data_IF_746150301061
#
_entry.id   IF_746150301061
#
_cell.length_a   1.000
_cell.length_b   1.000
_cell.length_c   1.000
_cell.angle_alpha   90.00
_cell.angle_beta   90.00
_cell.angle_gamma   90.00
#
_symmetry.space_group_name_H-M   'P 1'
#
loop_
_entity.id
_entity.type
_entity.pdbx_description
1 polymer ?
#
# COMPACT_ATOMS: atom_id res chain seq x y z
N UNK A 1 -28.97 -16.38 -15.53
CA UNK A 1 -28.85 -14.93 -14.40
C UNK A 1 -29.25 -13.91 -14.30
N UNK A 2 -30.07 -13.58 -13.34
CA UNK A 2 -30.76 -12.41 -12.86
C UNK A 2 -29.74 -11.39 -13.41
N UNK A 3 -29.93 -10.12 -13.50
CA UNK A 3 -29.11 -8.94 -14.02
C UNK A 3 -28.16 -8.33 -12.90
N UNK A 4 -29.60 -7.98 -11.95
CA UNK A 4 -28.92 -7.83 -10.11
C UNK A 4 -27.74 -9.04 -9.77
N UNK A 5 -28.07 -9.88 -9.95
CA UNK A 5 -26.59 -11.13 -9.75
C UNK A 5 -25.64 -10.84 -10.50
N UNK A 6 -25.71 -10.65 -11.59
CA UNK A 6 -24.59 -10.10 -12.44
C UNK A 6 -23.89 -8.33 -11.84
N UNK A 7 -25.23 -7.63 -11.67
CA UNK A 7 -24.03 -6.61 -10.64
C UNK A 7 -23.76 -6.48 -9.22
N UNK A 8 -24.12 -7.69 -8.55
CA UNK A 8 -23.65 -7.86 -7.21
C UNK A 8 -22.43 -8.55 -7.95
N UNK A 9 -21.96 -9.36 -8.98
CA UNK A 9 -20.89 -10.33 -8.80
C UNK A 9 -19.82 -8.90 -9.67
N UNK A 10 -19.87 -8.51 -10.35
CA UNK A 10 -19.06 -7.08 -10.91
C UNK A 10 -18.51 -6.10 -9.47
N UNK A 11 -19.45 -5.90 -8.72
CA UNK A 11 -19.01 -4.98 -7.36
C UNK A 11 -17.99 -5.90 -6.15
N UNK A 12 -18.35 -7.51 -6.18
CA UNK A 12 -17.36 -8.31 -5.51
C UNK A 12 -16.18 -7.80 -6.64
N UNK A 13 -16.15 -8.47 -7.59
CA UNK A 13 -14.86 -8.12 -8.25
C UNK A 13 -14.16 -7.02 -8.31
N UNK A 14 -15.13 -5.47 -8.57
CA UNK A 14 -14.14 -4.69 -8.46
C UNK A 14 -13.36 -4.02 -6.94
N UNK A 15 -14.54 -4.93 -5.59
CA UNK A 15 -13.58 -4.80 -4.57
C UNK A 15 -11.82 -5.78 -4.65
N UNK A 16 -12.29 -6.87 -4.93
CA UNK A 16 -11.52 -7.96 -5.36
C UNK A 16 -9.87 -7.57 -6.12
N UNK A 17 -10.30 -6.61 -7.27
CA UNK A 17 -9.34 -5.74 -8.08
C UNK A 17 -8.54 -5.41 -6.75
N UNK A 18 -9.32 -3.97 -6.34
CA UNK A 18 -8.69 -3.07 -5.20
C UNK A 18 -7.92 -3.91 -4.46
N UNK A 19 -8.12 -4.91 -3.33
CA UNK A 19 -7.39 -5.46 -2.52
C UNK A 19 -6.20 -6.02 -3.24
N UNK A 20 -6.57 -6.74 -4.17
CA UNK A 20 -5.62 -7.84 -4.72
C UNK A 20 -4.19 -7.00 -4.91
N UNK A 21 -4.24 -5.79 -5.73
CA UNK A 21 -3.49 -4.83 -6.55
C UNK A 21 -2.89 -4.36 -5.10
N UNK A 22 -3.79 -4.01 -4.27
CA UNK A 22 -2.99 -3.10 -3.13
C UNK A 22 -2.52 -3.61 -1.85
N UNK A 23 -2.82 -5.24 -1.79
CA UNK A 23 -2.54 -6.00 -0.55
C UNK A 23 -1.79 -7.21 -0.93
N UNK A 24 -2.49 -8.11 -1.43
CA UNK A 24 -1.63 -9.09 -2.42
C UNK A 24 -0.47 -8.49 -3.08
N UNK A 25 -0.65 -7.92 -4.36
CA UNK A 25 0.70 -7.24 -5.29
C UNK A 25 1.80 -6.09 -4.87
N UNK A 26 1.08 -5.08 -3.83
CA UNK A 26 2.44 -4.32 -3.52
C UNK A 26 3.38 -4.64 -2.47
N UNK A 27 2.60 -5.73 -1.59
CA UNK A 27 3.20 -6.80 -0.72
C UNK A 27 4.06 -7.95 -0.78
N UNK A 28 3.42 -8.52 -1.90
CA UNK A 28 4.39 -9.53 -2.15
C UNK A 28 5.54 -9.92 -1.97
N UNK A 29 6.50 -9.01 -2.09
CA UNK A 29 7.86 -8.55 -2.06
C UNK A 29 8.16 -9.12 -0.09
N UNK A 30 7.62 -8.17 0.47
CA UNK A 30 7.45 -8.26 1.90
C UNK A 30 7.10 -9.33 2.65
N UNK A 31 5.73 -10.01 1.97
CA UNK A 31 5.26 -11.10 2.42
C UNK A 31 5.95 -12.17 2.02
N UNK A 32 6.34 -12.78 1.10
CA UNK A 32 7.55 -13.71 0.59
C UNK A 32 9.10 -13.85 1.35
N UNK A 33 9.53 -12.68 1.21
CA UNK A 33 10.76 -12.84 2.03
C UNK A 33 11.23 -12.89 3.16
N UNK A 34 9.66 -12.62 4.27
CA UNK A 34 9.70 -13.01 5.64
C UNK A 34 9.15 -14.42 5.79
N UNK A 35 8.66 -15.07 4.60
CA UNK A 35 8.27 -16.36 5.05
C UNK A 35 9.44 -17.49 4.13
N UNK A 36 9.78 -16.80 3.31
CA UNK A 36 11.13 -17.78 2.55
C UNK A 36 12.30 -18.26 4.04
N UNK A 37 12.55 -18.01 4.48
CA UNK A 37 13.68 -18.38 4.98
C UNK A 37 13.05 -19.47 6.54
N UNK A 38 11.78 -19.35 6.54
CA UNK A 38 10.83 -20.26 7.41
C UNK A 38 10.47 -21.71 6.52
N UNK A 39 10.73 -21.62 5.32
CA UNK A 39 10.06 -22.92 4.36
C UNK A 39 11.69 -23.53 4.21
N UNK A 40 12.35 -23.08 4.49
CA UNK A 40 13.79 -23.72 4.02
C UNK A 40 14.03 -23.49 2.58
N UNK A 41 13.57 -22.43 1.96
CA UNK A 41 13.92 -22.06 0.66
C UNK A 41 15.38 -21.36 0.07
N UNK A 42 16.04 -21.68 -0.40
CA UNK A 42 16.94 -21.68 -0.89
C UNK A 42 17.67 -19.47 -1.02
N UNK A 43 18.85 -19.18 -1.59
CA UNK A 43 19.66 -17.91 -1.40
C UNK A 43 19.02 -17.22 -1.87
N UNK A 44 19.74 -15.84 -2.19
CA UNK A 44 18.39 -14.73 -2.63
C UNK A 44 17.50 -14.30 -4.41
N UNK A 45 18.14 -15.19 -5.07
CA UNK A 45 17.43 -15.61 -6.08
C UNK A 45 16.07 -16.60 -6.06
N UNK A 46 16.01 -16.87 -5.38
CA UNK A 46 15.38 -18.23 -5.06
C UNK A 46 13.88 -17.86 -4.69
N UNK A 47 13.79 -17.08 -3.42
CA UNK A 47 12.43 -15.82 -3.02
C UNK A 47 11.86 -14.86 -3.95
N UNK A 48 12.87 -14.27 -4.83
CA UNK A 48 12.96 -13.20 -5.54
C UNK A 48 12.05 -13.95 -6.95
N UNK A 49 12.58 -14.94 -7.47
CA UNK A 49 11.52 -15.69 -7.85
C UNK A 49 10.10 -16.26 -7.90
N UNK A 50 10.22 -16.20 -6.68
CA UNK A 50 9.08 -16.90 -6.09
C UNK A 50 7.85 -15.59 -5.73
N UNK A 51 8.34 -14.45 -5.62
CA UNK A 51 7.80 -12.74 -5.81
C UNK A 51 7.37 -13.07 -6.90
N UNK A 52 7.60 -13.35 -8.13
CA UNK A 52 7.61 -12.88 -9.57
C UNK A 52 6.00 -14.27 -10.30
N UNK A 53 6.82 -15.07 -9.30
CA UNK A 53 5.44 -16.37 -9.28
C UNK A 53 4.37 -15.87 -8.93
N UNK A 54 4.00 -15.07 -7.45
CA UNK A 54 3.37 -14.66 -6.70
C UNK A 54 2.45 -13.96 -7.35
N UNK A 55 3.28 -12.46 -7.77
CA UNK A 55 3.22 -11.24 -9.15
C UNK A 55 2.02 -12.05 -10.09
N UNK A 56 2.33 -12.76 -11.05
CA UNK A 56 1.97 -13.56 -12.43
C UNK A 56 0.05 -14.42 -11.61
N UNK A 57 0.56 -14.63 -10.55
CA UNK A 57 -0.49 -15.54 -10.01
C UNK A 57 -2.06 -14.28 -9.70
N UNK A 58 -1.78 -13.29 -8.58
CA UNK A 58 -2.17 -12.09 -8.61
C UNK A 58 -2.61 -11.58 -9.60
N UNK A 59 -2.16 -11.12 -10.37
CA UNK A 59 -2.14 -10.60 -11.99
C UNK A 59 -3.24 -11.37 -12.83
N UNK A 60 -2.85 -12.59 -12.73
CA UNK A 60 -3.72 -13.47 -13.55
C UNK A 60 -5.44 -13.71 -12.97
N UNK A 61 -5.49 -13.66 -11.56
CA UNK A 61 -6.71 -13.39 -10.92
C UNK A 61 -7.17 -12.02 -11.15
N UNK A 62 -6.84 -10.91 -11.14
CA UNK A 62 -7.12 -10.00 -11.45
C UNK A 62 -7.50 -9.75 -13.08
N UNK A 63 -6.92 -10.02 -13.64
CA UNK A 63 -7.17 -10.59 -15.43
C UNK A 63 -8.61 -11.36 -14.87
N UNK A 64 -8.81 -12.10 -14.60
CA UNK A 64 -10.13 -12.88 -14.46
C UNK A 64 -11.11 -12.30 -13.96
N UNK A 65 -11.24 -11.64 -12.99
CA UNK A 65 -11.96 -10.04 -11.77
C UNK A 65 -12.37 -9.78 -13.00
N UNK A 66 -11.55 -8.52 -13.88
CA UNK A 66 -11.61 -7.70 -15.25
C UNK A 66 -12.61 -8.02 -15.94
N UNK A 67 -12.56 -9.68 -16.65
CA UNK A 67 -13.64 -10.08 -17.36
C UNK A 67 -14.91 -9.83 -16.77
N UNK A 68 -14.96 -10.20 -15.55
CA UNK A 68 -16.15 -10.53 -15.31
C UNK A 68 -17.23 -8.78 -15.18
N UNK A 69 -16.05 -7.75 -14.36
CA UNK A 69 -16.43 -6.76 -14.64
C UNK A 69 -16.67 -5.82 -15.89
N UNK A 70 -16.20 -5.99 -16.96
CA UNK A 70 -16.23 -5.93 -18.38
C UNK A 70 -17.76 -6.45 -18.77
N UNK A 71 -17.60 -7.73 -18.58
CA UNK A 71 -19.32 -8.08 -18.75
C UNK A 71 -19.97 -7.36 -18.16
N UNK A 72 -20.07 -7.08 -17.04
CA UNK A 72 -21.16 -6.03 -16.50
C UNK A 72 -21.40 -4.71 -17.14
N UNK A 73 -20.16 -4.26 -16.87
CA UNK A 73 -20.44 -2.82 -17.82
C UNK A 73 -21.08 -3.17 -19.07
N UNK A 74 -20.79 -4.35 -19.78
CA UNK A 74 -21.44 -4.49 -21.37
C UNK A 74 -20.30 -4.11 -22.13
N UNK A 75 -19.65 -4.14 -21.85
CA UNK A 75 -18.33 -4.05 -22.91
C UNK A 75 -17.01 -5.07 -22.91
N UNK A 76 -16.68 -5.91 -23.56
CA UNK A 76 -16.23 -7.27 -23.17
C UNK A 76 -14.85 -7.48 -23.68
N UNK A 77 -14.08 -6.06 -24.39
CA UNK A 77 -12.78 -6.14 -24.95
C UNK A 77 -12.35 -4.96 -24.43
N UNK A 78 -12.93 -3.67 -23.50
CA UNK A 78 -12.29 -2.41 -23.37
C UNK A 78 -11.26 -2.53 -22.47
N UNK A 79 -9.94 -1.48 -22.77
CA UNK A 79 -8.65 -1.40 -22.48
C UNK A 79 -8.24 -2.66 -21.72
N UNK A 80 -8.48 -4.08 -22.90
CA UNK A 80 -7.20 -4.99 -22.81
C UNK A 80 -5.38 -5.16 -22.85
N UNK A 81 -5.51 -3.90 -24.07
CA UNK A 81 -4.34 -3.73 -24.32
C UNK A 81 -3.76 -2.86 -23.07
N UNK A 82 -4.12 -2.07 -22.50
CA UNK A 82 -4.05 -1.07 -21.81
C UNK A 82 -3.75 -1.69 -20.60
N UNK A 83 -4.22 -2.98 -20.22
CA UNK A 83 -4.16 -3.53 -18.51
C UNK A 83 -2.96 -4.69 -19.38
N UNK A 84 -2.79 -5.31 -20.47
CA UNK A 84 -1.54 -5.90 -20.71
C UNK A 84 -0.28 -4.74 -20.69
N UNK A 85 -0.26 -3.75 -21.27
CA UNK A 85 1.02 -3.02 -20.87
C UNK A 85 1.27 -2.86 -19.65
N UNK A 86 0.37 -2.67 -18.46
CA UNK A 86 0.72 -2.74 -17.29
C UNK A 86 1.00 -3.88 -16.81
N UNK A 87 1.00 -5.06 -16.92
CA UNK A 87 1.02 -6.22 -16.60
C UNK A 87 2.80 -6.51 -16.95
N UNK A 88 2.95 -6.18 -17.89
CA UNK A 88 4.34 -6.43 -18.88
C UNK A 88 4.99 -5.28 -18.25
N UNK A 89 4.60 -4.65 -18.18
CA UNK A 89 5.62 -3.32 -17.50
C UNK A 89 6.04 -3.62 -16.13
N UNK A 90 4.88 -3.93 -15.17
CA UNK A 90 5.10 -4.48 -14.01
C UNK A 90 5.89 -5.78 -13.48
N UNK A 91 5.68 -6.89 -14.43
CA UNK A 91 6.73 -8.15 -14.20
C UNK A 91 8.20 -8.15 -15.02
N UNK A 92 7.96 -6.98 -15.84
CA UNK A 92 9.32 -6.45 -16.53
C UNK A 92 10.65 -5.66 -15.69
N UNK A 93 9.55 -5.06 -14.35
CA UNK A 93 10.06 -4.47 -13.45
C UNK A 93 10.93 -5.68 -12.26
N UNK A 94 9.56 -6.02 -12.16
CA UNK A 94 10.27 -7.95 -11.40
C UNK A 94 11.52 -8.59 -11.34
N UNK A 95 11.38 -9.20 -13.15
CA UNK A 95 12.65 -9.53 -13.55
C UNK A 95 14.28 -8.34 -13.60
N UNK A 96 13.51 -7.21 -13.76
CA UNK A 96 14.75 -6.42 -13.72
C UNK A 96 15.37 -6.08 -12.74
N UNK A 97 14.70 -6.22 -10.89
CA UNK A 97 15.22 -6.62 -9.92
C UNK A 97 15.55 -7.91 -9.24
N UNK A 98 16.18 -8.85 -10.37
CA UNK A 98 16.79 -9.83 -10.60
C UNK A 98 18.36 -9.28 -10.04
N UNK A 99 18.90 -8.15 -10.95
CA UNK A 99 19.87 -7.57 -10.94
C UNK A 99 20.32 -6.66 -10.04
N UNK A 100 21.64 -7.16 -9.32
CA UNK A 100 22.41 -6.89 -8.38
C UNK A 100 22.62 -5.52 -8.69
N UNK A 101 22.15 -4.37 -9.00
CA UNK A 101 21.78 -2.87 -9.19
C UNK A 101 21.95 -2.18 -7.41
N UNK A 102 22.66 -1.68 -7.11
CA UNK A 102 22.62 -1.18 -5.96
C UNK A 102 22.85 0.33 -6.17
N UNK A 103 21.82 1.09 -6.14
CA UNK A 103 21.60 2.57 -6.02
C UNK A 103 20.56 2.92 -6.44
N UNK A 104 20.32 3.67 -5.06
CA UNK A 104 19.21 4.50 -5.05
C UNK A 104 18.74 4.76 -5.91
N UNK A 105 18.97 6.17 -6.98
CA UNK A 105 18.37 6.43 -8.10
C UNK A 105 17.69 5.39 -9.07
N UNK A 106 18.26 3.89 -9.29
CA UNK A 106 17.73 3.07 -9.76
C UNK A 106 16.37 2.65 -8.96
N UNK A 107 16.40 2.65 -7.55
CA UNK A 107 15.46 1.99 -6.74
C UNK A 107 14.20 3.12 -6.58
N UNK A 108 14.98 4.48 -6.64
CA UNK A 108 13.61 5.56 -7.11
C UNK A 108 13.02 5.10 -8.24
N UNK A 109 13.34 5.26 -9.27
CA UNK A 109 12.84 5.11 -10.73
C UNK A 109 12.05 3.83 -10.73
N UNK A 110 12.53 2.67 -10.06
CA UNK A 110 11.85 1.48 -10.41
C UNK A 110 10.54 1.37 -9.24
N UNK A 111 10.44 1.93 -8.33
CA UNK A 111 9.74 2.33 -7.36
C UNK A 111 8.42 3.33 -8.53
N UNK A 112 8.98 4.64 -8.99
CA UNK A 112 8.08 5.09 -9.73
C UNK A 112 7.41 4.60 -10.62
N UNK A 113 8.07 3.67 -11.81
CA UNK A 113 7.73 2.95 -12.48
C UNK A 113 6.49 2.10 -12.58
N UNK A 114 6.62 0.98 -11.07
CA UNK A 114 6.08 0.35 -10.45
C UNK A 114 4.49 0.76 -9.95
N UNK A 115 5.03 1.86 -8.69
CA UNK A 115 3.18 2.27 -8.67
C UNK A 115 2.79 3.26 -9.82
N UNK A 116 3.10 3.75 -11.03
CA UNK A 116 2.35 4.29 -12.05
C UNK A 116 1.81 2.80 -12.78
N UNK A 117 2.87 2.05 -13.27
CA UNK A 117 2.12 0.88 -13.64
C UNK A 117 1.23 -0.02 -12.95
N UNK A 118 0.92 0.30 -11.56
CA UNK A 118 0.37 -0.57 -10.70
C UNK A 118 -1.03 0.00 -10.83
N UNK A 119 -0.53 1.51 -10.62
CA UNK A 119 -1.99 2.39 -10.80
C UNK A 119 -2.85 2.39 -12.14
N UNK A 120 -2.40 2.55 -13.22
CA UNK A 120 -2.46 2.15 -14.57
C UNK A 120 -3.51 0.41 -14.74
N UNK A 121 -2.53 -0.62 -14.12
CA UNK A 121 -3.02 -1.62 -14.08
C UNK A 121 -4.53 -1.83 -13.34
N UNK A 122 -4.75 -1.35 -12.18
CA UNK A 122 -5.97 -1.43 -11.23
C UNK A 122 -6.54 -0.85 -12.07
N UNK A 123 -7.04 0.25 -12.39
CA UNK A 123 -7.69 1.41 -13.19
C UNK A 123 -8.08 0.99 -14.62
N UNK A 124 -7.26 0.02 -15.26
CA UNK A 124 -7.37 -0.70 -16.63
C UNK A 124 -8.54 -2.03 -16.24
N UNK A 125 -8.23 -2.61 -14.95
CA UNK A 125 -8.84 -3.63 -14.53
C UNK A 125 -10.30 -3.46 -14.06
N UNK A 126 -10.73 -2.07 -13.92
CA UNK A 126 -12.08 -1.77 -13.09
C UNK A 126 -12.12 -1.02 -14.30
N UNK A 127 -12.12 -1.60 -15.50
CA UNK A 127 -12.56 -1.16 -17.07
C UNK A 127 -12.74 0.50 -17.25
N UNK A 128 -11.88 1.55 -16.62
CA UNK A 128 -12.26 2.52 -16.71
C UNK A 128 -10.61 3.42 -17.08
N UNK A 129 -10.98 4.36 -17.99
CA UNK A 129 -10.16 5.04 -18.80
C UNK A 129 -9.16 6.13 -17.95
N UNK A 130 -7.72 5.85 -17.94
CA UNK A 130 -6.71 6.52 -16.75
C UNK A 130 -6.37 7.58 -17.64
N UNK A 131 -6.46 7.95 -18.84
CA UNK A 131 -6.81 9.25 -19.50
C UNK A 131 -7.98 10.51 -19.22
N UNK A 132 -8.79 9.94 -18.29
CA UNK A 132 -9.35 10.68 -17.86
C UNK A 132 -8.84 11.60 -16.74
N UNK A 133 -8.16 11.32 -16.12
CA UNK A 133 -6.61 11.64 -14.89
C UNK A 133 -6.24 13.43 -15.29
N UNK A 134 -6.19 13.60 -16.65
CA UNK A 134 -5.53 14.28 -17.70
C UNK A 134 -6.27 14.88 -18.75
N UNK A 135 -7.49 14.38 -18.90
CA UNK A 135 -8.70 15.01 -20.09
C UNK A 135 -9.62 15.43 -19.57
N UNK A 136 -10.16 16.90 -19.43
CA UNK A 136 -11.44 17.43 -18.88
C UNK A 136 -12.45 16.93 -20.00
N UNK A 137 -12.15 16.89 -21.10
CA UNK A 137 -13.27 16.18 -22.55
C UNK A 137 -13.58 14.82 -22.47
N UNK A 138 -12.52 13.60 -21.78
CA UNK A 138 -12.97 12.60 -20.98
C UNK A 138 -13.78 12.85 -20.05
N UNK A 139 -12.95 13.19 -19.11
CA UNK A 139 -14.24 13.12 -17.84
C UNK A 139 -15.77 13.65 -18.02
N UNK A 140 -16.14 14.24 -18.79
CA UNK A 140 -17.26 14.82 -18.93
C UNK A 140 -17.99 14.17 -19.88
N UNK A 141 -17.42 13.52 -20.77
CA UNK A 141 -18.11 12.08 -21.57
C UNK A 141 -17.91 10.75 -21.07
N UNK A 142 -17.24 10.50 -20.04
CA UNK A 142 -16.70 9.11 -19.68
C UNK A 142 -17.13 9.56 -17.60
N UNK A 143 -18.02 9.85 -16.75
CA UNK A 143 -18.44 10.28 -15.59
C UNK A 143 -18.08 9.02 -14.62
N UNK A 144 -18.39 8.12 -14.83
CA UNK A 144 -18.19 6.55 -14.21
C UNK A 144 -16.76 6.75 -14.18
N UNK A 145 -15.98 6.49 -15.62
CA UNK A 145 -14.80 6.34 -15.46
C UNK A 145 -13.85 7.17 -14.38
N UNK A 146 -14.08 8.60 -15.07
CA UNK A 146 -13.26 9.57 -13.70
C UNK A 146 -13.64 9.14 -12.59
N UNK A 147 -14.68 8.90 -11.92
CA UNK A 147 -15.19 8.52 -10.38
C UNK A 147 -14.59 7.41 -9.99
N UNK A 148 -14.19 6.34 -10.91
CA UNK A 148 -13.38 5.32 -10.55
C UNK A 148 -11.79 5.53 -10.78
N UNK A 149 -11.59 6.19 -11.54
CA UNK A 149 -9.83 6.62 -11.68
C UNK A 149 -9.82 7.51 -10.67
N UNK A 150 -10.54 8.37 -10.05
CA UNK A 150 -10.01 9.70 -8.96
C UNK A 150 -10.34 8.85 -7.79
N UNK A 151 -10.69 7.81 -7.35
CA UNK A 151 -11.13 6.97 -6.21
C UNK A 151 -9.60 6.26 -5.76
N UNK A 152 -8.98 5.90 -6.83
CA UNK A 152 -7.61 5.09 -6.96
C UNK A 152 -6.72 5.49 -6.90
N UNK A 153 -6.22 6.96 -7.58
CA UNK A 153 -5.40 8.08 -7.13
C UNK A 153 -5.02 8.16 -5.66
N UNK A 154 -5.43 8.47 -4.27
CA UNK A 154 -4.73 8.18 -3.18
C UNK A 154 -4.24 7.28 -2.91
N UNK A 155 -4.71 5.71 -3.13
CA UNK A 155 -4.10 4.51 -2.83
C UNK A 155 -3.03 4.26 -3.48
N UNK A 156 -2.77 4.88 -4.72
CA UNK A 156 -1.35 4.75 -5.64
C UNK A 156 -0.38 5.51 -5.41
N UNK A 157 -0.71 6.58 -4.32
CA UNK A 157 0.06 7.71 -3.92
C UNK A 157 0.61 7.29 -2.62
N UNK A 158 -0.18 6.68 -1.99
CA UNK A 158 0.29 6.17 -0.66
C UNK A 158 1.35 4.85 -0.84
N UNK A 159 1.02 3.60 -1.68
CA UNK A 159 1.20 2.90 -2.22
C UNK A 159 2.93 2.91 -2.88
N UNK A 160 3.28 3.89 -3.45
CA UNK A 160 4.72 4.97 -4.01
C UNK A 160 5.14 5.13 -2.87
N UNK A 161 4.59 5.96 -1.80
CA UNK A 161 5.39 6.46 -0.70
C UNK A 161 5.47 5.25 0.06
N UNK A 162 4.81 4.34 -0.13
CA UNK A 162 5.21 2.97 1.02
C UNK A 162 6.89 2.58 -0.34
N UNK A 163 6.95 2.20 -1.45
CA UNK A 163 7.94 1.59 -2.01
C UNK A 163 9.38 2.42 -1.84
N UNK A 164 9.18 3.83 -1.51
CA UNK A 164 10.08 4.52 -1.45
C UNK A 164 10.98 4.53 0.05
N UNK A 165 9.86 4.19 1.05
CA UNK A 165 9.95 3.93 2.43
C UNK A 165 10.93 2.56 2.59
N UNK A 166 10.40 1.33 1.85
CA UNK A 166 11.06 0.64 1.38
C UNK A 166 12.26 0.26 1.26
N UNK A 167 12.81 1.33 0.04
CA UNK A 167 14.02 1.53 -0.32
C UNK A 167 14.72 2.26 1.08
N UNK A 168 14.38 2.94 1.51
CA UNK A 168 14.69 3.86 2.36
C UNK A 168 15.28 3.20 3.76
N UNK A 169 14.63 2.02 3.95
CA UNK A 169 14.71 1.09 5.11
C UNK A 169 15.95 0.15 4.36
N UNK A 170 15.52 -0.10 3.52
CA UNK A 170 17.54 -1.02 2.85
C UNK A 170 18.48 0.37 3.25
N UNK A 171 18.24 1.10 2.78
CA UNK A 171 19.73 1.75 2.27
C UNK A 171 20.11 2.99 3.55
N UNK A 172 19.48 3.26 4.30
CA UNK A 172 19.51 4.01 5.49
C UNK A 172 19.95 3.91 6.61
N UNK A 173 18.93 3.24 6.91
CA UNK A 173 18.62 2.24 8.15
C UNK A 173 20.11 1.27 9.05
N UNK A 174 20.23 1.09 10.21
CA UNK A 174 21.17 0.03 10.19
C UNK A 174 19.97 -1.12 10.79
N UNK A 175 20.02 -2.09 9.90
CA UNK A 175 18.95 -2.53 9.25
C UNK A 175 19.51 -4.54 10.76
N UNK A 176 21.71 -4.32 10.62
CA UNK A 176 21.76 -5.05 11.68
C UNK A 176 22.06 -5.11 12.92
N UNK A 177 21.02 -4.53 13.16
CA UNK A 177 21.00 -4.43 15.59
C UNK A 177 21.00 -6.01 15.60
N UNK A 178 21.57 -6.02 16.51
CA UNK A 178 21.56 -7.63 17.17
C UNK A 178 20.64 -7.17 17.93
N UNK A 179 19.71 -8.61 18.35
CA UNK A 179 18.90 -8.93 18.65
C UNK A 179 18.77 -9.99 19.91
N UNK A 180 19.65 -10.43 20.51
CA UNK A 180 20.38 -11.24 21.26
C UNK A 180 21.79 -11.48 21.48
N UNK A 181 22.27 -11.07 22.65
CA UNK A 181 23.67 -10.99 23.15
C UNK A 181 24.09 -12.72 22.71
N UNK A 182 25.06 -13.14 22.16
CA UNK A 182 25.97 -14.36 22.30
C UNK A 182 26.57 -14.53 23.96
N UNK A 183 26.40 -15.83 24.34
CA UNK A 183 26.62 -15.59 25.74
C UNK A 183 28.16 -14.96 26.14
N UNK A 184 29.20 -15.10 25.25
CA UNK A 184 30.34 -14.24 25.86
C UNK A 184 30.20 -12.84 25.54
N UNK A 185 29.72 -12.17 24.41
CA UNK A 185 29.33 -10.84 24.73
C UNK A 185 28.85 -10.21 25.60
N UNK A 186 27.38 -11.19 26.14
CA UNK A 186 26.78 -10.97 27.40
C UNK A 186 27.71 -10.79 28.45
N UNK A 187 28.70 -11.96 28.57
CA UNK A 187 29.47 -11.61 29.77
C UNK A 187 30.57 -10.44 29.84
N UNK A 188 31.01 -10.25 28.72
CA UNK A 188 32.08 -9.14 28.48
C UNK A 188 31.21 -7.47 28.51
N UNK A 189 29.53 -7.80 28.84
CA UNK A 189 29.01 -6.37 28.71
C UNK A 189 29.01 -6.37 30.41
N UNK A 190 28.55 -7.71 30.97
CA UNK A 190 28.14 -7.71 32.18
C UNK A 190 29.38 -7.63 33.42
N UNK A 191 30.68 -7.68 32.59
CA UNK A 191 31.72 -6.93 33.50
C UNK A 191 32.42 -5.57 33.26
N UNK A 192 31.15 -4.67 32.81
CA UNK A 192 31.32 -2.98 32.26
C UNK A 192 30.94 -2.36 33.54
N UNK A 193 31.20 -1.19 33.41
CA UNK A 193 30.43 -0.12 34.63
C UNK A 193 29.13 -0.05 33.97
N UNK A 194 28.35 0.39 34.91
CA UNK A 194 26.90 0.36 34.34
C UNK A 194 26.41 1.72 32.96
N UNK A 195 27.49 2.33 33.09
CA UNK A 195 27.43 3.86 32.84
C UNK A 195 28.17 3.45 30.87
N UNK A 196 28.68 1.94 30.83
CA UNK A 196 29.38 1.86 29.58
C UNK A 196 29.00 1.02 29.14
N UNK A 197 27.96 -0.33 29.91
CA UNK A 197 27.38 -0.83 29.79
C UNK A 197 25.34 -0.55 28.51
N UNK A 198 25.08 0.64 29.36
CA UNK A 198 24.37 0.96 28.92
C UNK A 198 24.32 1.46 26.96
N UNK A 199 25.80 2.15 27.14
CA UNK A 199 26.12 2.62 26.08
C UNK A 199 26.55 2.02 24.56
N UNK A 200 27.00 0.55 25.31
CA UNK A 200 27.02 -0.41 24.46
C UNK A 200 25.93 -1.11 23.82
N UNK A 201 25.04 -1.61 25.18
CA UNK A 201 23.38 -1.91 24.82
C UNK A 201 22.96 -1.07 23.86
N UNK A 202 23.03 0.12 23.79
CA UNK A 202 22.95 1.37 23.15
C UNK A 202 22.70 1.19 21.51
N UNK A 203 24.35 0.72 21.18
CA UNK A 203 24.92 0.78 20.01
C UNK A 203 24.47 -0.35 19.33
N UNK A 204 24.37 -1.47 19.71
CA UNK A 204 24.40 -3.02 19.66
C UNK A 204 23.23 -3.27 19.24
N UNK A 205 21.77 -2.89 20.39
CA UNK A 205 20.26 -3.24 20.10
C UNK A 205 19.70 -2.52 20.23
N UNK A 206 20.03 -0.85 19.38
CA UNK A 206 19.21 -0.06 19.19
C UNK A 206 18.35 -0.38 17.83
N UNK A 207 17.09 -0.56 17.60
CA UNK A 207 16.40 -1.00 16.53
C UNK A 207 16.58 -0.26 15.16
N UNK A 208 16.28 -0.64 14.31
CA UNK A 208 16.61 0.04 12.95
C UNK A 208 15.28 1.48 12.81
N UNK A 209 14.02 1.05 13.39
CA UNK A 209 13.12 2.56 13.75
C UNK A 209 12.89 2.51 14.99
N UNK A 210 13.09 3.94 15.10
CA UNK A 210 12.86 4.52 16.55
C UNK A 210 11.57 4.16 17.48
N UNK A 211 11.44 3.39 18.51
CA UNK A 211 9.81 3.55 19.00
C UNK A 211 8.86 4.77 19.25
N UNK A 212 10.01 5.52 19.31
CA UNK A 212 9.07 6.77 19.46
C UNK A 212 8.41 7.38 17.84
N UNK A 213 8.90 6.84 17.05
CA UNK A 213 8.18 6.53 15.83
C UNK A 213 7.14 6.23 15.82
N UNK A 214 6.47 4.91 16.06
CA UNK A 214 5.70 4.27 16.68
C UNK A 214 4.38 4.68 17.30
N UNK A 215 4.97 5.35 17.98
CA UNK A 215 4.13 6.01 19.41
C UNK A 215 3.55 7.21 18.69
N UNK A 216 4.18 8.13 17.75
CA UNK A 216 3.49 8.99 17.45
C UNK A 216 2.50 8.73 16.18
N UNK A 217 2.62 7.27 15.43
CA UNK A 217 1.55 7.07 14.31
C UNK A 217 0.25 6.57 14.77
N UNK A 218 0.86 6.11 16.63
CA UNK A 218 -0.34 5.68 17.11
C UNK A 218 -1.25 6.40 17.26
N UNK A 219 -0.80 7.91 17.34
CA UNK A 219 -1.77 8.96 17.72
C UNK A 219 -2.12 9.81 16.46
N UNK A 220 -1.47 9.54 15.38
CA UNK A 220 -1.66 10.80 13.94
C UNK A 220 -2.63 10.07 13.05
N UNK A 221 -2.73 8.37 13.17
CA UNK A 221 -3.93 7.28 12.85
C UNK A 221 -4.98 7.32 12.85
N UNK A 222 -5.37 7.31 14.00
CA UNK A 222 -6.88 7.55 14.45
C UNK A 222 -7.73 8.98 13.56
N UNK A 223 -6.38 10.27 14.06
CA UNK A 223 -6.92 11.48 14.05
C UNK A 223 -7.17 11.78 12.59
N UNK A 224 -6.58 11.06 11.50
CA UNK A 224 -6.73 10.74 10.34
C UNK A 224 -7.82 10.04 9.89
N UNK A 225 -8.45 8.77 10.78
CA UNK A 225 -9.19 8.29 10.19
C UNK A 225 -10.84 9.37 11.02
N UNK A 226 -10.23 9.97 11.63
CA UNK A 226 -11.64 11.27 12.39
C UNK A 226 -11.80 11.97 11.11
N UNK A 227 -10.53 12.68 11.03
CA UNK A 227 -10.95 13.47 10.12
C UNK A 227 -11.38 13.29 8.73
N UNK A 228 -11.22 12.25 8.18
CA UNK A 228 -11.34 11.40 6.62
C UNK A 228 -13.16 11.57 7.08
N UNK A 229 -13.21 10.50 7.94
CA UNK A 229 -15.16 10.06 8.55
C UNK A 229 -15.62 11.07 8.83
N UNK A 230 -15.30 12.06 9.29
CA UNK A 230 -16.01 12.90 10.61
C UNK A 230 -15.95 14.58 9.38
N UNK A 231 -15.01 15.29 9.01
CA UNK A 231 -14.69 16.59 8.72
C UNK A 231 -15.05 16.40 7.04
N UNK A 232 -14.62 15.77 6.81
CA UNK A 232 -14.76 15.27 4.95
C UNK A 232 -15.83 15.00 4.35
N UNK A 233 -16.26 13.99 5.47
CA UNK A 233 -17.95 13.22 5.07
C UNK A 233 -17.50 12.58 4.32
N UNK A 234 -16.36 11.60 4.30
CA UNK A 234 -16.19 11.25 2.83
C UNK A 234 -16.41 9.65 2.57
N UNK A 235 -17.00 8.69 3.58
CA UNK A 235 -17.69 7.67 3.90
C UNK A 235 -19.18 8.28 3.13
N UNK A 236 -19.78 8.58 3.37
CA UNK A 236 -21.19 9.31 2.60
C UNK A 236 -21.03 9.43 1.40
N UNK A 237 -19.95 9.72 0.88
CA UNK A 237 -19.61 10.71 -0.08
C UNK A 237 -19.18 9.48 -1.35
N UNK A 238 -18.78 8.38 -0.81
CA UNK A 238 -17.91 6.99 -1.56
C UNK A 238 -18.61 6.20 -1.19
N UNK A 239 -20.43 5.84 -1.08
CA UNK A 239 -20.82 4.57 -0.95
C UNK A 239 -21.59 4.40 -2.31
N UNK A 240 -22.08 5.15 -3.35
CA UNK A 240 -22.80 5.42 -4.09
C UNK A 240 -22.60 4.04 -5.18
N UNK A 241 -21.41 4.34 -5.87
CA UNK A 241 -20.62 2.95 -7.08
C UNK A 241 -19.58 2.48 -5.98
N UNK A 242 -19.52 1.19 -6.95
CA UNK A 242 -18.82 0.39 -5.92
C UNK A 242 -17.18 0.48 -6.40
N UNK A 243 -16.52 1.21 -7.18
CA UNK A 243 -15.26 1.50 -7.08
C UNK A 243 -14.70 2.57 -6.27
N UNK A 244 -15.39 3.58 -5.96
CA UNK A 244 -15.35 4.73 -4.81
C UNK A 244 -15.39 3.86 -3.79
N UNK A 245 -16.60 2.95 -3.07
CA UNK A 245 -16.39 2.02 -2.28
C UNK A 245 -15.49 1.03 -1.82
N UNK A 246 -15.20 0.55 -2.75
CA UNK A 246 -13.84 -0.16 -2.77
C UNK A 246 -12.75 0.60 -2.30
N UNK A 247 -12.42 1.86 -3.34
CA UNK A 247 -11.07 2.52 -2.38
C UNK A 247 -10.85 2.82 -1.30
N UNK A 248 -12.71 3.45 -0.59
CA UNK A 248 -12.71 3.82 0.43
C UNK A 248 -12.22 2.52 1.13
N UNK A 249 -12.65 1.18 1.39
CA UNK A 249 -13.15 0.34 2.29
C UNK A 249 -11.28 0.12 2.39
N UNK A 250 -10.13 -0.23 1.09
CA UNK A 250 -9.17 -0.60 0.70
C UNK A 250 -8.17 0.60 1.73
N UNK A 251 -8.43 2.16 1.44
CA UNK A 251 -8.13 3.17 2.34
C UNK A 251 -8.35 3.06 4.05
N UNK A 252 -9.36 2.77 4.54
CA UNK A 252 -9.46 2.38 6.00
C UNK A 252 -9.17 1.36 6.05
N UNK A 253 -9.25 0.42 5.73
CA UNK A 253 -8.07 -1.11 6.27
C UNK A 253 -6.64 -0.85 5.87
N UNK A 254 -5.77 -0.14 5.18
CA UNK A 254 -4.24 0.17 5.41
C UNK A 254 -4.69 0.63 6.31
N UNK A 255 -4.74 2.46 6.73
CA UNK A 255 -4.94 2.98 7.89
C UNK A 255 -5.19 2.08 9.10
N UNK A 256 -5.98 1.20 9.51
CA UNK A 256 -5.99 0.29 10.55
C UNK A 256 -5.33 -0.87 10.41
N UNK A 257 -4.56 -1.32 9.62
CA UNK A 257 -3.33 -1.81 9.49
C UNK A 257 -1.93 -1.46 9.93
N UNK A 258 -1.64 -0.22 9.46
CA UNK A 258 -0.91 0.21 9.85
C UNK A 258 -0.92 0.92 11.46
N UNK A 259 -2.15 0.97 11.88
CA UNK A 259 -2.48 1.27 13.55
C UNK A 259 -2.26 0.35 14.02
N UNK A 260 -2.82 -0.96 13.55
CA UNK A 260 -2.89 -2.14 14.06
C UNK A 260 -0.52 -2.59 14.29
N UNK A 261 0.08 -2.25 12.71
CA UNK A 261 1.33 -2.77 13.28
C UNK A 261 1.88 -1.47 14.10
N UNK A 262 2.08 -0.07 13.97
CA UNK A 262 2.02 0.59 14.97
C UNK A 262 2.04 -0.18 16.34
N UNK A 263 0.89 -0.42 16.79
CA UNK A 263 0.09 -0.15 18.16
C UNK A 263 1.26 -2.12 18.70
N UNK A 264 1.27 -2.92 17.96
CA UNK A 264 1.72 -4.34 17.86
C UNK A 264 3.68 -4.17 17.73
N UNK A 265 4.29 -2.98 17.72
CA UNK A 265 5.65 -2.82 18.34
C UNK A 265 5.41 -2.17 20.06
N UNK A 266 4.53 -1.27 20.38
CA UNK A 266 4.27 -0.61 21.67
C UNK A 266 4.99 -1.32 22.75
N UNK A 267 4.91 -2.52 23.51
CA UNK A 267 5.62 -3.33 24.04
C UNK A 267 7.11 -3.28 24.36
N UNK A 268 7.53 -3.11 23.17
CA UNK A 268 8.94 -3.31 22.66
C UNK A 268 9.62 -1.65 23.23
N UNK A 269 10.00 -1.30 23.87
CA UNK A 269 10.76 -0.28 24.01
C UNK A 269 12.39 0.03 23.92
N UNK A 270 12.89 -0.86 23.33
CA UNK A 270 14.15 -1.08 22.38
C UNK A 270 15.28 -1.02 23.92
N UNK A 271 14.70 -1.32 25.13
CA UNK A 271 15.92 -1.13 26.16
C UNK A 271 16.48 -2.59 26.01
N UNK A 272 17.56 -2.35 25.25
CA UNK A 272 18.47 -3.93 26.01
C UNK A 272 18.26 -4.78 24.57
N UNK A 273 19.05 -6.14 24.70
CA UNK A 273 19.11 -6.82 23.06
C UNK A 273 17.53 -7.86 22.95
N UNK A 274 17.35 -8.35 24.28
CA UNK A 274 15.72 -8.70 24.20
C UNK A 274 14.36 -8.46 23.62
N UNK A 275 15.07 -7.26 24.33
CA UNK A 275 13.63 -5.92 23.55
C UNK A 275 13.33 -5.33 22.58
N UNK A 276 14.28 -6.17 21.20
CA UNK A 276 14.11 -5.28 19.87
C UNK A 276 13.42 -5.85 19.19
N UNK A 277 12.54 -5.74 18.48
CA UNK A 277 11.74 -6.18 17.69
C UNK A 277 12.21 -7.30 16.31
N UNK A 278 11.83 -8.23 16.08
CA UNK A 278 12.45 -8.94 14.66
C UNK A 278 12.32 -8.09 13.55
N UNK A 279 13.41 -8.33 12.95
CA UNK A 279 13.94 -7.23 11.67
C UNK A 279 12.42 -7.41 10.48
N UNK A 280 12.11 -8.69 10.63
CA UNK A 280 10.63 -8.57 9.58
C UNK A 280 9.71 -7.61 10.17
N UNK A 281 9.55 -8.09 11.14
CA UNK A 281 8.16 -7.24 11.97
C UNK A 281 8.34 -5.63 11.98
N UNK A 282 9.47 -5.42 12.38
CA UNK A 282 9.75 -3.81 12.43
C UNK A 282 9.57 -2.89 11.25
N UNK A 283 10.06 -3.86 10.01
CA UNK A 283 10.52 -3.46 8.80
C UNK A 283 8.58 -3.69 7.98
N UNK A 284 8.05 -4.36 8.08
CA UNK A 284 6.32 -4.91 7.57
C UNK A 284 5.66 -3.38 8.46
N UNK A 285 5.84 -3.31 10.09
CA UNK A 285 5.23 -2.22 10.86
C UNK A 285 5.15 -1.29 10.39
N UNK A 286 6.81 -0.64 9.94
CA UNK A 286 7.23 0.76 9.22
C UNK A 286 6.42 0.70 7.62
N UNK A 287 6.52 -0.01 7.47
CA UNK A 287 5.92 0.21 5.60
C UNK A 287 4.13 0.79 5.83
N UNK A 288 3.76 -0.34 6.57
CA UNK A 288 2.05 -0.28 6.87
C UNK A 288 2.00 1.16 7.59
N UNK A 289 2.60 1.49 8.55
CA UNK A 289 2.53 2.78 8.95
C UNK A 289 2.54 3.82 8.32
N UNK A 290 3.60 4.04 7.30
CA UNK A 290 4.39 4.86 6.25
C UNK A 290 3.41 5.19 5.24
N UNK A 291 2.90 3.84 4.83
CA UNK A 291 1.72 3.72 3.60
C UNK A 291 -0.21 4.28 3.99
N UNK A 292 -0.31 4.28 5.65
CA UNK A 292 -1.62 4.70 6.64
C UNK A 292 -1.13 6.06 6.16
N UNK A 293 -0.35 6.51 6.90
CA UNK A 293 -0.03 8.41 7.01
C UNK A 293 -0.68 9.01 5.58
N UNK A 294 0.55 8.15 4.67
CA UNK A 294 0.17 8.78 2.81
C UNK A 294 -0.47 8.83 2.50
N UNK A 295 -1.49 7.53 2.43
CA UNK A 295 -2.55 6.97 1.92
C UNK A 295 -3.91 8.23 2.78
N UNK A 296 -3.82 8.66 3.62
CA UNK A 296 -4.56 9.28 4.65
C UNK A 296 -4.36 10.92 4.51
N UNK A 297 -2.87 11.58 4.18
CA UNK A 297 -3.00 12.50 3.71
C UNK A 297 -3.09 13.00 1.87
N UNK A 298 -3.02 11.84 1.34
CA UNK A 298 -3.06 11.93 0.21
C UNK A 298 -4.75 12.13 -0.35
N UNK A 299 -5.32 11.30 0.49
CA UNK A 299 -6.95 11.22 0.87
C UNK A 299 -7.26 12.62 0.80
N UNK A 300 -6.66 13.25 1.68
CA UNK A 300 -7.20 14.71 2.10
C UNK A 300 -6.87 15.78 1.21
N UNK A 301 -5.73 15.63 0.76
CA UNK A 301 -5.63 16.51 0.08
C UNK A 301 -6.54 16.68 -1.40
N UNK A 302 -6.49 15.32 -2.15
CA UNK A 302 -7.14 15.07 -2.94
C UNK A 302 -8.43 15.03 -3.06
N UNK A 303 -9.55 15.18 -1.83
CA UNK A 303 -10.69 15.77 -1.63
C UNK A 303 -10.75 17.02 -1.98
N UNK A 304 -9.78 17.90 -1.34
CA UNK A 304 -9.98 19.18 -1.75
C UNK A 304 -9.27 19.69 -2.75
N UNK A 305 -8.51 18.99 -3.68
CA UNK A 305 -8.65 18.94 -5.24
C UNK A 305 -9.75 18.62 -6.10
N UNK A 306 -10.01 17.29 -5.75
CA UNK A 306 -11.29 16.91 -6.68
C UNK A 306 -12.62 16.63 -6.64
N UNK A 307 -13.36 17.57 -5.08
CA UNK A 307 -14.27 17.43 -5.17
C UNK A 307 -14.81 18.98 -5.59
N UNK A 308 -15.98 18.93 -6.37
CA UNK A 308 -16.84 20.30 -6.73
C UNK A 308 -17.53 20.96 -5.11
N UNK A 309 -18.02 21.80 -4.53
CA UNK A 309 -18.48 22.25 -3.70
C UNK A 309 -19.90 21.96 -3.51
N UNK A 310 -20.42 21.29 -2.44
CA UNK A 310 -22.03 20.95 -2.97
C UNK A 310 -22.93 22.05 -3.20
N UNK A 311 -23.45 22.07 -4.59
CA UNK A 311 -24.38 22.91 -4.82
C UNK A 311 -25.36 22.64 -4.10
N UNK A 312 -25.50 23.76 -3.56
CA UNK A 312 -26.95 23.83 -2.67
C UNK A 312 -28.14 24.18 -3.92
N UNK A 313 -28.54 22.84 -4.33
CA UNK A 313 -29.70 23.13 -4.88
C UNK A 313 -30.65 22.20 -4.37
N UNK A 314 -31.07 23.02 -3.11
CA UNK A 314 -32.19 22.85 -1.91
C UNK A 314 -32.66 24.63 -2.00
N UNK A 315 -33.14 25.65 -2.04
CA UNK A 315 -34.49 26.01 -2.53
C UNK A 315 -34.43 27.18 -3.37
N UNK A 316 -34.97 27.05 -4.16
CA UNK A 316 -35.72 28.84 -4.61
C UNK A 316 -36.77 27.65 -5.31
N UNK A 317 -38.13 28.56 -4.63
CA UNK A 317 -39.42 28.21 -5.19
C UNK A 317 -39.78 28.56 -6.21
N UNK A 318 -39.97 28.11 -7.49
CA UNK A 318 -40.46 28.98 -8.29
C UNK A 318 -41.91 29.67 -7.69
N UNK A 319 -41.83 31.21 -7.55
CA UNK A 319 -43.19 31.94 -7.96
C UNK A 319 -43.95 31.64 -8.71
N UNK A 320 -45.47 30.99 -9.01
CA UNK A 320 -46.29 31.46 -9.55
C UNK A 320 -47.05 32.84 -8.51
#
# INVERSE_FOLDING_TARGET
MSELAMRQRGDRAVFGVVFLMLFAFSYSEQVVSGLFPVVGGGGQTGWRVAVIAVDAAVLGSVGLMKRVIARGDGDGSRLWGWWWTGVVVLLGVDVFRLFPLHSIQVDVVTATLYAVAMGWTTVASLNSDPLTLFSTARRVAMPTDWQRVRAIVPLVLGTYLCYLAASAYVDYFNVDTMRTLDAATEELVAEMDVSQQMAVLSQLCEGAISPVFFQQIVGVLPVLLLTLGIEFNYFRRTLTEAGPRAATAATVTVLAVGLVGSLSTLPWDGQGCDDVLSTWHEYVAFLFAVQAIFTGLATLVWLLVSSTPDTAAETTPASQ
#
